data_IF_999253311787
#
_entry.id   IF_999253311787
#
_cell.length_a   1.000
_cell.length_b   1.000
_cell.length_c   1.000
_cell.angle_alpha   90.00
_cell.angle_beta   90.00
_cell.angle_gamma   90.00
#
_symmetry.space_group_name_H-M   'P 1'
#
loop_
_entity.id
_entity.type
_entity.pdbx_description
1 polymer ?
#
# COMPACT_ATOMS: atom_id res chain seq x y z
N UNK A 1 11.43 10.90 10.50
CA UNK A 1 11.28 11.53 11.71
C UNK A 1 12.84 12.18 12.34
N UNK A 2 14.02 11.30 11.27
CA UNK A 2 14.79 12.46 11.82
C UNK A 2 15.37 13.19 10.53
N UNK A 3 14.76 12.83 9.39
CA UNK A 3 14.78 14.05 8.31
C UNK A 3 13.97 15.79 8.99
N UNK A 4 13.89 15.83 10.09
CA UNK A 4 13.02 17.38 10.93
C UNK A 4 14.05 17.67 11.54
N UNK A 5 14.94 18.61 11.21
CA UNK A 5 16.03 19.51 12.13
C UNK A 5 15.46 19.76 13.13
N UNK A 6 14.80 19.68 13.67
CA UNK A 6 13.85 19.88 15.39
C UNK A 6 14.05 18.64 15.73
N UNK A 7 14.13 17.68 15.20
CA UNK A 7 14.15 16.02 15.89
C UNK A 7 15.58 15.66 16.17
N UNK A 8 16.22 16.02 15.00
CA UNK A 8 17.48 15.44 15.10
C UNK A 8 18.37 16.41 16.35
N UNK A 9 18.18 18.09 16.30
CA UNK A 9 18.59 18.67 17.64
C UNK A 9 18.04 18.06 18.47
N UNK A 10 16.98 17.71 18.91
CA UNK A 10 16.82 17.24 20.16
C UNK A 10 17.41 16.01 20.55
N UNK A 11 17.35 15.40 19.61
CA UNK A 11 18.19 13.60 19.91
C UNK A 11 19.70 13.96 19.86
N UNK A 12 20.37 15.16 19.29
CA UNK A 12 21.91 15.54 19.38
C UNK A 12 21.97 16.06 21.03
N UNK A 13 20.75 17.36 21.70
CA UNK A 13 20.86 17.46 23.10
C UNK A 13 20.55 16.27 24.06
N UNK A 14 19.80 15.55 23.94
CA UNK A 14 18.77 15.09 24.87
C UNK A 14 19.02 13.51 25.36
N UNK A 15 19.94 13.35 24.21
CA UNK A 15 20.48 11.90 24.15
C UNK A 15 21.81 11.36 23.90
N UNK A 16 22.55 11.98 24.84
CA UNK A 16 24.15 11.31 24.39
C UNK A 16 24.51 10.23 23.99
N UNK A 17 23.80 8.99 24.44
CA UNK A 17 24.17 7.61 23.68
C UNK A 17 23.68 7.09 22.09
N UNK A 18 23.24 8.06 21.50
CA UNK A 18 22.90 8.09 20.40
C UNK A 18 23.85 9.01 19.19
N UNK A 19 24.83 8.03 18.69
CA UNK A 19 26.00 8.34 18.05
C UNK A 19 25.73 8.80 16.28
N UNK A 20 24.58 7.71 15.92
CA UNK A 20 24.58 7.94 14.61
C UNK A 20 23.64 8.36 14.26
N UNK A 21 22.77 9.50 13.43
CA UNK A 21 21.29 9.70 13.45
C UNK A 21 21.56 10.04 11.62
N UNK A 22 20.75 9.24 10.73
CA UNK A 22 20.36 10.30 9.28
C UNK A 22 19.11 9.71 8.60
N UNK A 23 18.80 10.70 7.90
CA UNK A 23 17.91 10.43 6.98
C UNK A 23 17.43 9.03 6.54
N UNK A 24 16.23 8.51 5.60
CA UNK A 24 16.23 7.63 5.27
C UNK A 24 17.01 7.71 3.82
N UNK A 25 16.77 8.84 2.87
CA UNK A 25 17.37 9.44 1.74
C UNK A 25 19.10 8.72 1.73
N UNK A 26 19.35 8.87 2.93
CA UNK A 26 21.00 8.48 3.09
C UNK A 26 21.30 7.29 3.39
N UNK A 27 20.31 6.33 3.36
CA UNK A 27 20.79 4.97 3.91
C UNK A 27 21.78 3.92 3.00
N UNK A 28 21.94 4.40 2.00
CA UNK A 28 23.03 3.91 0.73
C UNK A 28 24.17 4.31 1.58
N UNK A 29 24.13 5.28 2.28
CA UNK A 29 25.86 6.16 2.67
C UNK A 29 25.88 5.83 4.04
N UNK A 30 25.27 4.69 4.48
CA UNK A 30 25.44 4.06 5.76
C UNK A 30 26.87 3.64 6.35
N UNK A 31 27.38 2.87 5.33
CA UNK A 31 28.75 2.57 5.63
C UNK A 31 29.73 3.39 5.82
N UNK A 32 29.30 4.48 5.06
CA UNK A 32 30.65 5.42 5.30
C UNK A 32 30.22 6.38 6.54
N UNK A 33 28.64 6.37 6.80
CA UNK A 33 28.82 7.51 7.93
C UNK A 33 29.11 6.34 9.24
N UNK A 34 29.03 5.06 9.20
CA UNK A 34 29.18 4.29 10.86
C UNK A 34 30.85 4.23 10.54
N UNK A 35 31.65 4.11 9.16
CA UNK A 35 33.67 4.34 9.48
C UNK A 35 33.86 5.55 9.89
N UNK A 36 33.20 6.89 9.21
CA UNK A 36 33.44 8.73 9.70
C UNK A 36 32.85 8.24 11.06
N UNK A 37 32.23 7.74 11.99
CA UNK A 37 32.13 7.47 13.51
C UNK A 37 33.11 7.08 14.19
N UNK A 38 33.23 5.78 13.42
CA UNK A 38 34.57 5.04 14.34
C UNK A 38 35.46 5.46 14.49
N UNK A 39 36.60 6.13 13.29
CA UNK A 39 37.36 6.86 12.71
C UNK A 39 37.28 7.89 13.74
N UNK A 40 36.77 8.91 13.75
CA UNK A 40 36.73 10.58 14.16
C UNK A 40 36.02 10.24 15.39
N UNK A 41 35.80 9.38 16.61
CA UNK A 41 34.96 9.42 17.49
C UNK A 41 33.86 10.04 17.74
N UNK A 42 33.28 11.20 16.94
CA UNK A 42 32.46 11.90 16.38
C UNK A 42 30.92 11.65 16.54
N UNK A 43 30.15 12.07 17.06
CA UNK A 43 28.47 11.64 17.07
C UNK A 43 28.53 12.38 15.29
N UNK A 44 27.96 11.64 14.39
CA UNK A 44 27.59 11.82 12.81
C UNK A 44 25.71 12.66 12.76
N UNK A 45 25.46 13.49 12.85
CA UNK A 45 24.18 13.94 12.57
C UNK A 45 23.79 14.19 10.72
N UNK A 46 23.76 12.96 9.91
CA UNK A 46 23.12 13.77 8.83
C UNK A 46 22.10 13.44 7.95
N UNK A 47 21.37 14.57 8.25
CA UNK A 47 19.88 15.23 8.23
C UNK A 47 19.70 15.53 7.02
N UNK A 48 20.33 15.94 6.59
CA UNK A 48 20.38 16.90 5.08
C UNK A 48 19.75 16.50 3.91
N UNK A 49 18.43 16.99 3.33
CA UNK A 49 17.98 16.44 1.82
C UNK A 49 18.81 16.46 1.03
N UNK A 50 18.73 15.52 0.42
CA UNK A 50 19.70 15.32 -1.10
C UNK A 50 18.55 15.06 -2.17
N UNK A 51 18.30 16.13 -2.64
CA UNK A 51 17.36 16.21 -4.08
C UNK A 51 17.83 15.28 -4.98
N UNK A 52 17.36 14.66 -5.60
CA UNK A 52 17.16 14.05 -6.93
C UNK A 52 18.06 12.32 -6.52
N UNK A 53 18.64 12.42 -5.56
CA UNK A 53 19.19 10.83 -5.44
C UNK A 53 18.25 9.90 -4.71
N UNK A 54 18.23 9.13 -6.01
CA UNK A 54 17.58 7.35 -5.78
C UNK A 54 18.84 6.44 -5.63
N UNK A 55 19.09 6.00 -4.66
CA UNK A 55 19.96 4.93 -4.60
C UNK A 55 19.95 3.86 -5.46
N UNK A 56 20.82 3.55 -6.44
CA UNK A 56 20.73 1.86 -6.94
C UNK A 56 21.56 0.93 -6.13
N UNK A 57 21.75 -0.39 -6.19
CA UNK A 57 22.58 -1.04 -6.66
C UNK A 57 22.56 -1.91 -5.17
N UNK A 58 21.65 -1.10 -4.08
CA UNK A 58 22.03 -1.66 -2.48
C UNK A 58 21.56 -3.02 -2.28
N UNK A 59 22.57 -3.84 -1.67
CA UNK A 59 21.98 -5.37 -1.56
C UNK A 59 20.56 -5.31 -0.94
N UNK A 60 19.63 -6.31 -0.83
CA UNK A 60 18.14 -6.57 -0.73
C UNK A 60 18.66 -8.00 0.28
N UNK A 61 18.33 -7.87 1.49
CA UNK A 61 18.03 -9.37 1.88
C UNK A 61 16.97 -9.78 1.83
N UNK A 62 16.18 -10.40 1.19
CA UNK A 62 14.78 -10.97 0.68
C UNK A 62 14.29 -12.23 1.99
N UNK A 63 13.76 -12.09 2.85
CA UNK A 63 13.40 -13.04 3.76
C UNK A 63 12.71 -14.22 3.00
N UNK A 64 11.46 -13.79 2.46
CA UNK A 64 10.33 -14.27 1.87
C UNK A 64 11.10 -15.35 -0.14
N UNK A 65 11.12 -16.80 -0.51
CA UNK A 65 11.49 -16.14 -1.50
C UNK A 65 9.99 -16.65 -2.83
N UNK A 66 9.04 -16.34 -2.57
CA UNK A 66 8.22 -16.19 -3.36
C UNK A 66 7.69 -15.16 -3.67
N UNK A 67 7.53 -13.74 -2.39
CA UNK A 67 7.48 -12.58 -2.99
C UNK A 67 8.33 -11.83 -2.43
N UNK A 68 8.51 -10.14 -3.38
CA UNK A 68 9.54 -9.26 -3.63
C UNK A 68 8.63 -8.23 -3.79
N UNK A 69 9.34 -7.17 -2.72
CA UNK A 69 8.65 -5.88 -2.88
C UNK A 69 10.12 -5.10 -3.86
N UNK A 70 9.88 -4.17 -4.63
CA UNK A 70 10.32 -3.63 -5.54
C UNK A 70 9.93 -2.43 -5.53
N UNK A 71 10.71 -0.90 -4.76
CA UNK A 71 10.67 0.04 -4.54
C UNK A 71 10.65 0.82 -6.11
N UNK A 72 9.75 1.85 -6.48
CA UNK A 72 9.50 2.10 -8.00
C UNK A 72 9.94 4.05 -7.29
N UNK A 73 9.46 4.16 -6.48
CA UNK A 73 9.65 5.79 -6.29
C UNK A 73 9.65 5.53 -4.72
N UNK A 74 9.59 7.16 -4.42
CA UNK A 74 9.88 7.18 -2.81
C UNK A 74 9.29 8.89 -2.76
N UNK A 75 8.72 9.64 -1.87
CA UNK A 75 8.46 11.24 -1.11
C UNK A 75 7.04 10.87 -1.74
N UNK A 76 6.63 11.87 -1.51
CA UNK A 76 4.66 12.16 -1.58
C UNK A 76 5.05 13.92 -1.97
N UNK A 77 4.06 14.62 -3.27
CA UNK A 77 3.40 15.85 -3.35
C UNK A 77 2.36 15.68 -3.05
N UNK A 78 1.24 14.89 -2.36
CA UNK A 78 -0.23 15.58 -2.26
C UNK A 78 -0.12 16.05 -0.92
N UNK A 79 0.90 16.67 0.02
CA UNK A 79 0.78 16.85 1.25
C UNK A 79 -0.85 17.09 2.10
N UNK A 80 -1.53 15.94 2.11
CA UNK A 80 -2.91 15.51 2.41
C UNK A 80 -2.14 16.33 4.22
N UNK A 81 -3.16 16.92 4.48
CA UNK A 81 -3.02 17.73 6.06
C UNK A 81 -2.95 17.04 7.16
N UNK A 82 -3.20 15.40 7.12
CA UNK A 82 -2.74 14.61 8.05
C UNK A 82 -1.69 14.12 7.96
N UNK A 83 -1.13 13.92 6.98
CA UNK A 83 0.45 13.36 6.43
C UNK A 83 1.33 13.48 6.53
N UNK A 84 2.06 12.64 7.76
CA UNK A 84 3.42 13.39 7.73
C UNK A 84 4.56 12.95 6.93
N UNK A 85 4.48 12.21 5.75
CA UNK A 85 5.33 11.51 4.25
C UNK A 85 5.72 12.65 3.72
N UNK A 86 5.41 13.79 3.29
CA UNK A 86 6.21 15.10 2.51
C UNK A 86 7.32 15.34 3.16
N UNK A 87 7.13 15.41 4.49
CA UNK A 87 7.94 15.93 5.72
C UNK A 87 9.40 15.07 6.04
N UNK A 88 8.84 13.42 6.11
CA UNK A 88 10.12 12.75 6.79
C UNK A 88 10.21 12.03 5.00
N UNK A 89 9.77 11.79 4.11
CA UNK A 89 10.46 11.22 2.66
C UNK A 89 10.61 12.00 1.66
N UNK A 90 10.21 13.63 1.98
CA UNK A 90 10.45 14.48 0.92
C UNK A 90 9.23 13.92 -0.12
N UNK A 91 9.71 15.02 -1.21
CA UNK A 91 9.18 14.89 -2.57
C UNK A 91 9.27 13.35 -3.17
N UNK A 92 8.81 13.28 -4.53
CA UNK A 92 8.60 12.44 -5.70
C UNK A 92 9.71 12.30 -6.34
N UNK A 93 9.84 11.59 -6.16
CA UNK A 93 11.67 10.85 -7.25
C UNK A 93 11.34 9.58 -7.43
N UNK A 94 11.49 9.26 -8.45
CA UNK A 94 10.83 8.31 -9.74
C UNK A 94 12.71 7.66 -9.46
N UNK A 95 12.29 6.36 -10.07
CA UNK A 95 13.23 5.75 -10.09
C UNK A 95 13.53 5.05 -11.48
N UNK A 96 14.55 5.04 -12.41
CA UNK A 96 14.72 4.95 -13.45
C UNK A 96 14.11 3.61 -14.11
N UNK A 97 13.09 3.67 -15.18
CA UNK A 97 12.77 2.13 -16.13
C UNK A 97 13.64 0.96 -15.73
N UNK A 98 15.03 1.42 -16.29
CA UNK A 98 15.70 0.54 -16.54
C UNK A 98 16.43 -0.24 -15.31
N UNK A 99 16.18 0.32 -14.10
CA UNK A 99 16.88 -0.03 -12.95
C UNK A 99 15.64 -1.01 -12.43
N UNK A 100 14.21 -0.37 -12.45
CA UNK A 100 12.97 -1.43 -12.25
C UNK A 100 13.01 -2.59 -13.05
N UNK A 101 13.68 -2.60 -14.36
CA UNK A 101 13.08 -3.57 -15.13
C UNK A 101 13.67 -4.10 -14.89
N UNK A 102 15.20 -4.07 -14.74
CA UNK A 102 16.57 -4.70 -14.52
C UNK A 102 16.19 -5.56 -12.92
N UNK A 103 15.80 -5.41 -11.92
CA UNK A 103 15.13 -5.70 -10.84
C UNK A 103 14.46 -6.53 -11.25
N UNK A 104 13.27 -6.63 -11.37
CA UNK A 104 12.08 -7.54 -11.50
C UNK A 104 12.31 -8.52 -12.66
N UNK A 105 13.78 -8.38 -13.36
CA UNK A 105 14.25 -9.58 -14.61
C UNK A 105 15.03 -10.47 -13.84
N UNK A 106 15.75 -9.88 -12.33
CA UNK A 106 16.32 -10.67 -11.95
C UNK A 106 15.82 -11.23 -10.69
N UNK A 107 14.21 -10.94 -10.07
CA UNK A 107 13.54 -11.32 -9.63
C UNK A 107 12.67 -12.35 -10.42
N UNK A 108 12.20 -12.20 -11.14
CA UNK A 108 11.84 -13.79 -12.14
C UNK A 108 12.80 -14.22 -12.50
N UNK A 109 14.01 -14.50 -12.80
CA UNK A 109 14.65 -15.59 -13.11
C UNK A 109 15.47 -16.10 -11.84
N UNK A 110 15.21 -15.74 -10.54
CA UNK A 110 15.26 -16.04 -9.19
C UNK A 110 14.15 -17.17 -8.62
N UNK A 111 12.90 -16.89 -9.45
CA UNK A 111 11.58 -17.58 -9.77
C UNK A 111 10.92 -17.16 -8.21
N UNK A 112 10.77 -15.91 -8.20
CA UNK A 112 9.68 -14.80 -7.84
C UNK A 112 8.59 -14.61 -8.49
N UNK A 113 8.06 -15.45 -7.53
CA UNK A 113 6.11 -15.90 -8.24
C UNK A 113 4.99 -14.51 -7.72
N UNK A 114 5.65 -13.42 -6.82
CA UNK A 114 4.92 -12.47 -6.74
C UNK A 114 5.29 -11.24 -6.43
N UNK A 115 5.68 -10.07 -7.08
CA UNK A 115 6.11 -8.90 -7.24
C UNK A 115 5.28 -7.62 -7.06
N UNK A 116 5.77 -7.18 -5.79
CA UNK A 116 4.89 -5.84 -5.76
C UNK A 116 5.56 -4.51 -5.80
N UNK A 117 5.25 -4.06 -6.30
CA UNK A 117 5.57 -2.50 -7.19
C UNK A 117 4.79 -1.14 -5.90
N UNK A 118 5.92 -0.63 -5.01
CA UNK A 118 6.05 -0.14 -3.99
C UNK A 118 6.38 1.41 -4.29
N UNK A 119 5.47 2.09 -3.48
CA UNK A 119 5.88 3.69 -3.56
C UNK A 119 5.13 4.55 -2.66
N UNK A 120 4.85 5.65 -2.16
CA UNK A 120 4.04 6.55 -1.49
C UNK A 120 3.14 6.73 -2.34
N UNK A 121 2.82 6.98 -3.51
CA UNK A 121 1.82 7.32 -4.69
C UNK A 121 2.48 6.86 -5.88
N UNK A 122 2.06 5.10 -6.16
CA UNK A 122 2.52 4.22 -7.09
C UNK A 122 2.12 5.31 -8.50
N UNK A 123 1.10 5.64 -8.75
CA UNK A 123 0.09 6.02 -9.41
C UNK A 123 0.72 7.99 -10.51
N UNK A 124 1.89 8.16 -9.70
CA UNK A 124 2.05 9.63 -9.94
C UNK A 124 3.99 8.92 -10.39
N UNK A 125 4.01 7.92 -10.60
CA UNK A 125 5.40 6.97 -11.19
C UNK A 125 5.45 8.04 -12.61
N UNK A 126 6.65 8.36 -13.05
CA UNK A 126 7.62 8.97 -13.66
C UNK A 126 7.42 10.46 -14.36
N UNK A 127 6.37 11.43 -13.28
CA UNK A 127 6.35 12.76 -13.20
C UNK A 127 7.22 13.18 -13.39
N UNK A 128 8.31 13.04 -12.27
CA UNK A 128 9.37 13.77 -12.21
C UNK A 128 10.85 13.40 -12.88
N UNK A 129 10.56 12.14 -13.89
CA UNK A 129 11.68 11.92 -14.90
C UNK A 129 11.42 12.72 -16.08
N UNK A 130 10.68 13.16 -16.43
CA UNK A 130 10.83 13.98 -17.96
C UNK A 130 10.86 12.93 -19.55
N UNK A 131 10.64 12.01 -19.08
CA UNK A 131 10.91 10.87 -20.11
C UNK A 131 9.90 10.76 -20.62
N UNK A 132 8.59 11.18 -20.18
CA UNK A 132 7.40 10.96 -20.70
C UNK A 132 6.75 9.44 -21.04
N UNK A 133 7.04 9.06 -19.70
CA UNK A 133 6.50 7.78 -18.75
C UNK A 133 5.78 7.95 -18.26
N UNK A 134 4.85 7.09 -17.72
CA UNK A 134 3.53 6.98 -16.32
C UNK A 134 3.77 5.76 -15.82
N UNK A 135 2.87 5.54 -14.93
CA UNK A 135 3.05 4.20 -14.29
C UNK A 135 2.17 3.09 -14.80
N UNK A 136 0.93 3.24 -15.91
CA UNK A 136 0.65 2.61 -16.81
C UNK A 136 1.66 1.86 -17.29
N UNK A 137 2.57 2.75 -18.32
CA UNK A 137 3.44 2.60 -19.30
C UNK A 137 4.59 1.37 -18.22
N UNK A 138 4.85 1.87 -17.31
CA UNK A 138 5.98 0.85 -16.32
C UNK A 138 4.98 -0.41 -16.20
N UNK A 139 3.52 -0.79 -15.76
CA UNK A 139 2.91 -2.05 -15.31
C UNK A 139 3.12 -3.01 -17.04
N UNK A 140 2.94 -1.98 -18.53
CA UNK A 140 2.87 -2.51 -19.65
C UNK A 140 4.70 -2.83 -19.66
N UNK A 141 5.62 -2.63 -19.24
CA UNK A 141 6.89 -2.99 -19.70
C UNK A 141 7.27 -4.55 -18.90
N UNK A 142 6.44 -4.51 -16.80
CA UNK A 142 7.09 -5.23 -16.10
C UNK A 142 6.16 -6.43 -16.58
N UNK A 143 5.00 -6.54 -17.16
CA UNK A 143 4.23 -7.23 -17.75
C UNK A 143 4.87 -8.40 -19.07
N UNK A 144 5.61 -7.45 -19.85
CA UNK A 144 6.37 -7.96 -20.99
C UNK A 144 7.34 -8.59 -20.37
N UNK A 145 8.24 -8.57 -18.74
CA UNK A 145 9.04 -9.84 -18.72
C UNK A 145 8.40 -10.96 -18.57
N UNK A 146 9.69 -11.92 -19.15
CA UNK A 146 9.13 -13.73 -19.47
C UNK A 146 9.23 -13.86 -17.75
N UNK A 147 8.35 -15.10 -17.47
CA UNK A 147 8.26 -15.34 -16.64
C UNK A 147 6.87 -15.64 -15.59
N UNK A 148 6.45 -16.58 -15.02
CA UNK A 148 5.68 -16.96 -14.44
C UNK A 148 5.09 -16.22 -13.06
N UNK A 149 4.68 -14.73 -13.33
CA UNK A 149 4.57 -14.01 -11.65
C UNK A 149 3.34 -13.00 -12.27
N UNK A 150 2.65 -12.93 -10.65
CA UNK A 150 1.95 -11.71 -10.35
C UNK A 150 2.89 -10.14 -9.98
N UNK A 151 1.94 -9.27 -10.91
CA UNK A 151 2.55 -7.77 -10.44
C UNK A 151 1.38 -7.46 -9.53
N UNK A 152 1.87 -6.91 -8.22
CA UNK A 152 0.80 -6.14 -7.43
C UNK A 152 1.65 -5.01 -7.63
N UNK A 153 0.57 -3.94 -6.60
CA UNK A 153 1.79 -2.47 -6.43
C UNK A 153 0.06 -1.86 -5.44
N UNK A 154 0.84 -0.95 -4.25
CA UNK A 154 0.47 -0.51 -3.16
C UNK A 154 0.53 0.83 -3.58
N UNK A 155 -0.81 1.50 -2.63
CA UNK A 155 -0.43 3.06 -2.01
C UNK A 155 -0.75 3.57 -3.35
N UNK A 156 -1.97 3.55 -4.07
CA UNK A 156 -2.63 4.38 -5.21
C UNK A 156 -3.30 5.48 -4.32
N UNK A 157 -3.18 7.07 -5.21
CA UNK A 157 -4.10 7.94 -4.89
C UNK A 157 -5.23 8.18 -6.03
N UNK A 158 -6.29 8.47 -5.31
CA UNK A 158 -7.76 8.84 -6.67
C UNK A 158 -7.46 9.85 -7.47
N UNK A 159 -6.81 10.75 -7.07
CA UNK A 159 -6.87 12.08 -8.00
C UNK A 159 -5.37 11.67 -8.95
N UNK A 160 -5.02 10.32 -8.93
CA UNK A 160 -3.97 10.20 -9.81
C UNK A 160 -4.17 8.74 -10.82
N UNK A 161 -5.59 8.17 -10.27
CA UNK A 161 -6.06 7.21 -10.79
C UNK A 161 -7.01 7.13 -12.29
N UNK A 162 -7.09 6.46 -13.07
CA UNK A 162 -8.66 6.83 -14.41
C UNK A 162 -7.91 5.85 -15.34
N UNK A 163 -8.53 6.01 -16.43
CA UNK A 163 -8.71 4.69 -17.60
C UNK A 163 -8.05 4.34 -17.91
N UNK A 164 -6.92 5.02 -18.04
CA UNK A 164 -5.46 4.77 -18.78
C UNK A 164 -4.88 3.46 -17.86
N UNK A 165 -4.73 3.73 -16.43
CA UNK A 165 -4.15 3.15 -15.37
C UNK A 165 -5.57 1.54 -15.68
N UNK A 166 -6.93 1.55 -15.69
CA UNK A 166 -7.45 0.94 -15.62
C UNK A 166 -7.48 0.00 -16.86
N UNK A 167 -7.26 0.46 -17.52
CA UNK A 167 -7.06 -0.29 -19.25
C UNK A 167 -5.88 -1.23 -19.29
N UNK A 168 -4.86 -0.70 -18.52
CA UNK A 168 -3.65 -1.45 -18.36
C UNK A 168 -3.70 -2.69 -17.70
N UNK A 169 -4.36 -2.10 -16.50
CA UNK A 169 -4.50 -3.13 -15.44
C UNK A 169 -5.35 -4.26 -16.24
N UNK A 170 -6.68 -3.99 -16.91
CA UNK A 170 -7.62 -4.65 -17.89
C UNK A 170 -6.64 -5.37 -18.50
N UNK A 171 -6.12 -5.02 -19.31
CA UNK A 171 -4.88 -6.03 -20.39
C UNK A 171 -3.99 -6.62 -20.23
N UNK A 172 -3.15 -6.26 -19.06
CA UNK A 172 -1.49 -7.09 -18.49
C UNK A 172 -2.05 -8.43 -17.44
N UNK A 173 -2.23 -9.68 -18.21
CA UNK A 173 -2.18 -10.60 -17.56
C UNK A 173 -1.93 -10.99 -16.40
N UNK A 174 -0.63 -10.68 -16.24
CA UNK A 174 0.37 -10.54 -14.79
C UNK A 174 -0.19 -9.72 -14.13
N UNK A 175 -0.68 -8.50 -14.50
CA UNK A 175 -1.12 -7.41 -12.80
C UNK A 175 -2.37 -8.10 -12.42
N UNK A 176 -2.48 -8.68 -10.99
CA UNK A 176 -3.41 -8.83 -10.08
C UNK A 176 -4.38 -8.13 -10.18
N UNK A 177 -5.91 -8.72 -9.91
CA UNK A 177 -6.98 -7.78 -10.41
C UNK A 177 -7.49 -7.90 -8.91
N UNK A 178 -6.52 -6.79 -7.96
CA UNK A 178 -6.67 -5.92 -6.84
C UNK A 178 -5.62 -4.61 -7.28
N UNK A 179 -6.99 -3.70 -6.26
CA UNK A 179 -6.44 -2.44 -6.37
C UNK A 179 -6.88 -1.27 -5.13
N UNK A 180 -5.92 -0.70 -4.53
CA UNK A 180 -5.95 -0.09 -3.32
C UNK A 180 -5.97 1.17 -3.69
N UNK A 181 -7.44 1.75 -3.62
CA UNK A 181 -7.70 2.99 -3.45
C UNK A 181 -8.10 3.67 -2.37
N UNK A 182 -7.16 4.61 -1.74
CA UNK A 182 -8.16 5.04 -0.32
C UNK A 182 -8.56 6.06 -0.79
N UNK A 183 -10.16 6.04 -0.33
CA UNK A 183 -10.97 7.57 -0.32
C UNK A 183 -11.38 8.12 0.88
N UNK A 184 -10.50 7.57 2.04
CA UNK A 184 -9.85 8.44 3.38
C UNK A 184 -11.36 9.25 4.17
N UNK A 185 -12.46 9.64 3.48
CA UNK A 185 -13.45 9.97 3.81
C UNK A 185 -14.84 10.45 2.99
N UNK A 186 -16.15 9.97 3.16
CA UNK A 186 -17.32 9.86 2.21
C UNK A 186 -17.82 11.17 1.96
N UNK A 187 -17.18 12.30 2.65
CA UNK A 187 -17.99 13.97 2.62
C UNK A 187 -16.91 14.34 2.01
N UNK A 188 -17.44 15.23 0.37
CA UNK A 188 -16.16 15.80 -0.21
C UNK A 188 -15.63 17.29 0.69
N UNK A 189 -16.31 17.59 1.73
CA UNK A 189 -16.00 18.57 2.59
C UNK A 189 -14.75 18.26 3.28
N UNK A 190 -14.96 17.05 4.28
CA UNK A 190 -13.44 16.05 4.88
C UNK A 190 -12.40 15.95 3.52
N UNK A 191 -13.17 15.97 2.52
CA UNK A 191 -11.92 15.50 1.29
C UNK A 191 -11.12 16.58 1.07
N UNK A 192 -11.87 17.79 0.79
CA UNK A 192 -11.24 19.02 1.13
C UNK A 192 -10.77 19.63 1.80
N UNK A 193 -11.25 19.45 3.37
CA UNK A 193 -9.86 19.74 4.23
C UNK A 193 -8.85 19.47 4.78
N UNK A 194 -8.91 17.62 4.03
CA UNK A 194 -7.91 16.63 3.73
C UNK A 194 -6.79 16.90 2.51
N UNK A 195 -7.14 18.15 2.14
CA UNK A 195 -6.58 18.45 0.94
C UNK A 195 -6.85 17.02 0.28
N UNK A 196 -7.34 16.26 -0.17
CA UNK A 196 -7.54 15.18 -1.20
C UNK A 196 -7.47 15.58 -2.84
N UNK A 197 -8.07 16.70 -3.22
CA UNK A 197 -7.75 17.33 -4.44
C UNK A 197 -9.18 16.66 -5.56
N UNK A 198 -10.02 15.47 -5.34
CA UNK A 198 -11.21 14.63 -5.43
C UNK A 198 -12.19 15.05 -4.52
N UNK A 199 -13.44 14.88 -4.86
CA UNK A 199 -14.64 14.75 -4.58
C UNK A 199 -15.15 12.99 -4.36
N UNK A 200 -16.48 13.12 -3.34
CA UNK A 200 -16.84 11.59 -3.29
C UNK A 200 -17.90 10.91 -4.79
N UNK A 201 -18.25 11.73 -4.99
CA UNK A 201 -18.81 11.52 -6.99
C UNK A 201 -17.48 11.53 -7.77
N UNK A 202 -16.47 12.32 -7.80
CA UNK A 202 -15.43 11.93 -8.65
C UNK A 202 -15.32 10.35 -8.25
N UNK A 203 -14.78 10.33 -6.87
CA UNK A 203 -14.50 8.59 -6.15
C UNK A 203 -15.55 7.13 -6.51
N UNK A 204 -16.57 7.78 -6.79
CA UNK A 204 -17.46 7.03 -7.08
C UNK A 204 -16.98 6.96 -8.46
N UNK A 205 -17.12 7.50 -9.40
CA UNK A 205 -17.15 7.47 -10.97
C UNK A 205 -15.92 6.40 -11.40
N UNK A 206 -14.87 6.88 -10.68
CA UNK A 206 -13.76 6.17 -10.69
C UNK A 206 -13.70 4.61 -10.47
N UNK A 207 -14.49 4.56 -9.56
CA UNK A 207 -14.87 2.82 -9.06
C UNK A 207 -15.80 2.14 -9.68
N UNK A 208 -16.78 2.62 -10.46
CA UNK A 208 -17.61 2.35 -11.31
C UNK A 208 -17.08 2.75 -12.90
N UNK A 209 -15.96 2.85 -13.60
CA UNK A 209 -15.23 2.49 -14.50
C UNK A 209 -13.79 1.50 -14.17
N UNK A 210 -13.85 0.98 -12.66
CA UNK A 210 -12.71 0.33 -12.52
C UNK A 210 -13.50 -1.11 -13.02
N UNK A 211 -14.57 -1.08 -12.20
CA UNK A 211 -15.22 -2.35 -12.10
C UNK A 211 -15.98 -2.34 -13.86
N UNK A 212 -16.40 -1.35 -14.28
CA UNK A 212 -16.77 -1.84 -16.04
C UNK A 212 -15.55 -2.49 -16.92
N UNK A 213 -14.73 -2.63 -16.41
CA UNK A 213 -13.10 -3.26 -17.03
C UNK A 213 -12.98 -4.30 -16.68
N UNK A 214 -13.07 -4.52 -15.34
CA UNK A 214 -12.30 -5.59 -14.35
C UNK A 214 -13.54 -5.95 -13.56
N UNK A 215 -15.03 -6.48 -13.90
CA UNK A 215 -15.95 -6.93 -13.30
C UNK A 215 -15.58 -7.11 -11.74
N UNK A 216 -14.53 -8.47 -11.52
CA UNK A 216 -14.37 -8.89 -10.51
C UNK A 216 -13.02 -8.46 -9.88
N UNK A 217 -12.51 -7.17 -9.74
CA UNK A 217 -11.66 -6.41 -9.07
C UNK A 217 -11.74 -6.90 -7.33
N UNK A 218 -10.73 -7.22 -7.09
CA UNK A 218 -10.87 -6.95 -4.94
C UNK A 218 -10.34 -5.46 -5.12
N UNK A 219 -11.13 -4.58 -4.34
CA UNK A 219 -11.36 -3.24 -4.13
C UNK A 219 -11.12 -3.02 -2.30
N UNK A 220 -9.79 -2.68 -2.08
CA UNK A 220 -9.80 -2.40 -0.72
C UNK A 220 -9.03 -0.94 -0.60
N UNK A 221 -9.36 -0.28 0.85
CA UNK A 221 -8.80 0.99 0.75
C UNK A 221 -8.63 1.99 2.34
N UNK A 222 -8.24 2.95 2.37
CA UNK A 222 -8.29 3.52 3.49
C UNK A 222 -9.38 4.32 4.09
N UNK A 223 -9.51 4.60 5.18
CA UNK A 223 -10.61 5.50 5.53
C UNK A 223 -10.56 5.63 7.38
N UNK A 224 -10.21 7.64 7.70
CA UNK A 224 -9.86 7.83 8.86
C UNK A 224 -11.42 8.26 9.12
N UNK A 225 -11.52 8.12 10.43
CA UNK A 225 -13.24 8.13 11.16
C UNK A 225 -12.75 9.38 12.19
N UNK A 226 -13.64 10.14 12.47
CA UNK A 226 -13.80 11.58 12.99
C UNK A 226 -12.06 12.39 12.86
N UNK A 227 -12.43 12.78 11.67
CA UNK A 227 -11.29 13.98 11.27
C UNK A 227 -11.35 15.34 11.38
N UNK A 228 -10.61 15.76 12.09
CA UNK A 228 -11.11 17.32 12.81
C UNK A 228 -11.70 17.84 12.37
N UNK A 229 -13.13 18.18 12.40
CA UNK A 229 -13.98 19.16 12.12
C UNK A 229 -15.11 18.07 11.23
N UNK A 230 -14.75 16.69 11.45
CA UNK A 230 -15.96 15.89 10.48
C UNK A 230 -17.48 16.00 11.64
N UNK A 231 -18.02 16.22 11.10
CA UNK A 231 -19.66 16.10 12.02
C UNK A 231 -20.29 14.32 11.52
N UNK A 232 -21.43 14.52 12.36
CA UNK A 232 -22.00 13.25 12.08
C UNK A 232 -22.67 12.77 11.24
N UNK A 233 -23.64 13.71 10.46
CA UNK A 233 -23.72 13.57 8.97
C UNK A 233 -22.83 13.30 7.48
N UNK A 234 -21.41 14.09 7.83
CA UNK A 234 -20.25 13.32 7.06
C UNK A 234 -19.95 11.93 7.29
N UNK A 235 -19.65 12.03 8.65
CA UNK A 235 -19.66 10.56 8.99
C UNK A 235 -20.89 9.16 8.09
N UNK A 236 -22.30 9.67 8.40
CA UNK A 236 -23.00 8.69 7.80
C UNK A 236 -23.10 8.76 6.01
N UNK A 237 -22.34 10.01 5.43
CA UNK A 237 -22.18 9.94 4.29
C UNK A 237 -20.69 9.15 3.46
N UNK A 238 -19.47 8.62 5.00
CA UNK A 238 -18.78 8.09 4.54
C UNK A 238 -19.34 6.05 4.68
N UNK A 239 -20.59 6.67 5.72
CA UNK A 239 -21.10 5.18 5.95
C UNK A 239 -21.66 4.12 4.94
N UNK A 240 -22.43 5.89 4.05
CA UNK A 240 -23.21 5.25 2.62
C UNK A 240 -22.48 5.18 1.69
N UNK A 241 -21.09 5.78 1.55
CA UNK A 241 -20.11 5.42 0.37
C UNK A 241 -19.63 3.82 0.63
N UNK A 242 -19.54 3.13 1.60
CA UNK A 242 -19.34 2.08 1.98
C UNK A 242 -20.36 0.69 1.72
N UNK A 243 -21.62 1.41 1.47
CA UNK A 243 -23.09 0.69 1.76
C UNK A 243 -22.69 0.39 -0.25
N UNK A 244 -22.20 1.34 -0.67
CA UNK A 244 -22.54 1.53 -2.24
C UNK A 244 -21.53 0.91 -2.91
N UNK A 245 -19.81 1.09 -2.69
CA UNK A 245 -19.22 0.40 -3.16
C UNK A 245 -18.56 -0.95 -2.53
N UNK A 246 -19.17 -1.16 -1.18
CA UNK A 246 -18.81 -2.63 -0.92
C UNK A 246 -17.70 -3.02 -0.85
N UNK A 247 -16.83 -2.59 -0.36
CA UNK A 247 -15.22 -3.14 -0.78
C UNK A 247 -14.64 -4.06 0.15
N UNK A 248 -13.86 -4.51 -0.37
CA UNK A 248 -13.18 -5.96 0.12
C UNK A 248 -12.83 -5.99 1.28
N UNK A 249 -11.69 -4.99 2.00
CA UNK A 249 -11.67 -4.49 2.64
C UNK A 249 -10.79 -3.59 2.92
N UNK A 250 -11.09 -2.92 4.37
CA UNK A 250 -11.03 -1.99 5.04
C UNK A 250 -10.01 -1.34 6.04
N UNK A 251 -8.74 -1.01 5.83
CA UNK A 251 -7.99 -0.23 6.48
C UNK A 251 -8.47 0.92 7.53
N UNK A 252 -9.10 0.91 8.28
CA UNK A 252 -9.95 1.50 9.44
C UNK A 252 -9.24 2.46 10.60
N UNK A 253 -8.71 3.62 10.17
CA UNK A 253 -7.68 4.37 11.12
C UNK A 253 -9.52 5.54 12.16
N UNK A 254 -8.66 5.21 13.56
CA UNK A 254 -9.16 6.73 14.04
C UNK A 254 -8.29 7.46 13.89
N UNK A 255 -8.76 8.82 13.78
CA UNK A 255 -7.56 10.08 13.47
C UNK A 255 -6.83 10.08 14.59
N UNK A 256 -5.82 10.25 14.31
CA UNK A 256 -4.61 10.65 15.19
C UNK A 256 -3.56 11.58 14.55
N UNK A 257 -3.52 12.54 15.43
CA UNK A 257 -2.80 13.94 15.22
C UNK A 257 -1.68 13.67 14.74
N UNK A 258 -0.80 13.84 13.88
CA UNK A 258 1.19 13.82 13.93
C UNK A 258 1.66 14.92 13.52
N UNK A 259 2.31 15.15 14.74
CA UNK A 259 3.20 16.14 14.95
C UNK A 259 3.79 16.73 13.36
N UNK A 260 4.01 18.28 13.48
CA UNK A 260 4.00 19.37 12.24
C UNK A 260 3.03 19.33 11.40
N UNK A 261 1.97 18.40 11.36
CA UNK A 261 0.91 18.68 10.12
C UNK A 261 -0.34 19.24 10.58
N UNK A 262 -0.77 19.92 9.25
CA UNK A 262 -1.83 20.87 9.34
C UNK A 262 -2.54 20.32 10.00
N UNK A 263 -3.28 19.57 10.45
CA UNK A 263 -4.35 18.71 10.88
C UNK A 263 -4.21 18.42 12.23
N UNK A 264 -2.84 18.38 12.97
CA UNK A 264 -2.60 18.50 14.40
C UNK A 264 -3.37 19.98 14.71
N UNK A 265 -3.82 20.75 14.19
CA UNK A 265 -4.13 22.42 14.66
C UNK A 265 -5.53 22.45 15.12
N UNK A 266 -5.99 21.56 13.62
CA UNK A 266 -7.62 22.01 13.36
C UNK A 266 -8.22 21.76 14.70
N UNK A 267 -9.38 22.17 14.58
CA UNK A 267 -10.50 22.23 15.72
C UNK A 267 -10.76 20.68 15.80
N UNK A 268 -11.50 20.83 16.91
CA UNK A 268 -11.44 18.95 16.79
C UNK A 268 -12.96 18.75 18.12
N UNK A 269 -14.23 18.95 17.50
CA UNK A 269 -15.54 19.64 18.35
C UNK A 269 -16.09 18.08 18.70
N UNK A 270 -15.57 17.10 18.13
CA UNK A 270 -16.49 15.76 18.04
C UNK A 270 -15.92 15.15 19.45
N UNK A 271 -16.39 14.67 20.27
CA UNK A 271 -16.27 13.64 21.16
C UNK A 271 -15.35 12.94 21.11
N UNK A 272 -14.47 12.17 21.70
CA UNK A 272 -14.25 11.22 21.63
C UNK A 272 -14.91 9.79 21.49
N UNK A 273 -15.59 9.65 22.37
CA UNK A 273 -16.87 8.96 22.71
C UNK A 273 -17.51 8.56 21.59
N UNK A 274 -18.03 10.02 20.85
CA UNK A 274 -18.73 9.64 19.59
C UNK A 274 -17.72 9.54 18.23
N UNK A 275 -17.02 9.78 18.34
CA UNK A 275 -15.56 9.50 17.31
C UNK A 275 -16.06 7.66 17.44
N UNK A 276 -15.52 6.67 19.01
CA UNK A 276 -15.27 5.71 19.41
C UNK A 276 -16.39 4.56 18.48
N UNK A 277 -17.58 5.08 18.87
CA UNK A 277 -18.87 4.62 18.65
C UNK A 277 -18.90 5.03 16.82
N UNK A 278 -18.35 5.79 16.17
CA UNK A 278 -18.64 5.81 14.92
C UNK A 278 -17.63 4.77 14.29
N UNK A 279 -16.48 4.67 15.11
CA UNK A 279 -15.56 4.15 14.39
C UNK A 279 -15.86 2.14 14.69
N UNK A 280 -16.63 2.09 15.96
CA UNK A 280 -17.17 0.72 15.87
C UNK A 280 -18.45 0.22 14.79
N UNK A 281 -18.87 0.73 14.79
CA UNK A 281 -20.28 0.98 13.89
C UNK A 281 -20.16 1.08 12.39
N UNK A 282 -18.61 0.97 11.51
CA UNK A 282 -17.95 1.02 11.19
C UNK A 282 -17.21 -0.44 10.61
N UNK A 283 -16.61 -0.51 11.47
CA UNK A 283 -15.68 -1.92 11.60
C UNK A 283 -17.12 -2.76 12.18
N UNK A 284 -18.34 -2.79 12.63
CA UNK A 284 -19.07 -4.04 12.10
C UNK A 284 -19.80 -3.90 10.67
N UNK A 285 -19.56 -3.07 10.11
CA UNK A 285 -20.49 -2.95 9.11
C UNK A 285 -19.71 -3.62 7.88
N UNK A 286 -18.19 -2.82 7.93
CA UNK A 286 -17.00 -3.34 7.14
C UNK A 286 -17.02 -5.13 7.18
N UNK A 287 -16.97 -5.81 8.45
CA UNK A 287 -16.75 -7.07 8.80
C UNK A 287 -18.04 -7.64 7.52
N UNK A 288 -19.39 -7.47 8.33
CA UNK A 288 -20.38 -8.18 7.40
C UNK A 288 -20.23 -8.28 5.74
N UNK A 289 -19.96 -6.95 5.20
CA UNK A 289 -19.75 -6.49 3.80
C UNK A 289 -18.25 -7.67 3.73
N UNK A 290 -17.26 -7.51 3.96
CA UNK A 290 -16.10 -8.63 3.81
C UNK A 290 -16.58 -9.83 4.09
N UNK A 291 -17.63 -10.30 4.90
CA UNK A 291 -17.95 -11.57 5.28
C UNK A 291 -18.42 -12.58 4.05
N UNK A 292 -20.20 -11.25 3.30
CA UNK A 292 -20.86 -11.51 2.30
C UNK A 292 -19.90 -11.31 0.65
N UNK A 293 -18.84 -10.88 0.94
CA UNK A 293 -17.95 -11.22 -0.11
C UNK A 293 -17.49 -12.20 -0.36
N UNK A 294 -16.30 -12.99 0.75
CA UNK A 294 -16.06 -13.94 0.71
C UNK A 294 -17.02 -15.30 0.70
N UNK A 295 -18.55 -15.37 1.26
CA UNK A 295 -18.96 -16.01 0.83
C UNK A 295 -19.30 -16.20 -0.25
N UNK A 296 -19.11 -15.45 -1.50
CA UNK A 296 -19.06 -16.05 -2.83
C UNK A 296 -18.16 -17.06 -3.44
N UNK A 297 -16.83 -16.73 -2.71
CA UNK A 297 -15.89 -18.20 -3.00
C UNK A 297 -16.43 -19.18 -2.79
N UNK A 298 -17.15 -19.90 -1.73
CA UNK A 298 -17.81 -21.05 -1.09
C UNK A 298 -18.30 -21.97 -2.56
N UNK A 299 -17.57 -23.20 -2.68
CA UNK A 299 -17.57 -24.06 -3.87
C UNK A 299 -17.24 -23.68 -5.28
N UNK A 300 -16.57 -22.72 -5.37
CA UNK A 300 -15.58 -22.37 -6.41
C UNK A 300 -14.06 -23.00 -6.55
N UNK A 301 -13.19 -22.67 -7.44
CA UNK A 301 -11.92 -23.32 -7.79
C UNK A 301 -11.48 -22.22 -7.74
N UNK A 302 -10.09 -21.89 -7.21
CA UNK A 302 -9.46 -20.75 -7.52
C UNK A 302 -7.80 -21.10 -7.57
N UNK A 303 -7.10 -20.08 -8.42
CA UNK A 303 -5.59 -20.40 -8.45
C UNK A 303 -5.33 -20.06 -7.38
N UNK A 304 -4.21 -20.23 -6.19
CA UNK A 304 -3.55 -19.79 -5.47
C UNK A 304 -2.48 -20.22 -5.11
N UNK A 305 -1.71 -19.01 -4.59
CA UNK A 305 0.11 -19.38 -4.61
C UNK A 305 0.24 -19.50 -3.16
N UNK A 306 0.82 -20.84 -2.89
CA UNK A 306 0.62 -21.47 -1.40
C UNK A 306 2.29 -20.74 -1.00
N UNK A 307 2.34 -19.99 -0.20
CA UNK A 307 2.95 -18.64 0.61
C UNK A 307 3.53 -19.12 1.85
N UNK A 308 3.10 -20.31 2.53
CA UNK A 308 3.86 -20.71 4.17
C UNK A 308 2.77 -21.52 4.75
N UNK A 309 3.10 -21.96 5.87
CA UNK A 309 2.20 -22.94 6.82
C UNK A 309 1.73 -22.25 8.17
N UNK A 310 0.60 -22.12 8.67
CA UNK A 310 -0.04 -21.29 9.80
C UNK A 310 0.66 -22.60 10.89
N UNK A 311 0.09 -21.94 12.09
CA UNK A 311 0.23 -22.60 13.18
C UNK A 311 0.03 -23.85 13.45
N UNK A 312 -1.20 -23.86 12.87
CA UNK A 312 -2.55 -25.06 13.20
C UNK A 312 -2.21 -26.48 12.50
N UNK A 313 -1.15 -25.94 11.66
CA UNK A 313 -0.69 -27.49 10.30
C UNK A 313 -1.10 -27.06 9.26
N UNK A 314 -2.12 -25.90 8.97
CA UNK A 314 -2.60 -25.69 7.46
C UNK A 314 -1.90 -25.17 6.64
N UNK A 315 -2.13 -25.64 5.49
CA UNK A 315 -1.06 -24.10 4.42
C UNK A 315 -1.61 -22.98 3.90
N UNK A 316 -1.16 -22.07 4.29
CA UNK A 316 -1.33 -20.56 3.81
C UNK A 316 -1.23 -20.46 2.55
N UNK A 317 -2.25 -19.88 1.64
CA UNK A 317 -2.44 -19.60 0.26
C UNK A 317 -2.96 -18.21 0.35
N UNK A 318 -2.83 -17.43 -0.91
CA UNK A 318 -3.21 -16.48 -1.63
C UNK A 318 -4.22 -16.65 -2.97
N UNK A 319 -5.17 -16.38 -3.17
CA UNK A 319 -5.67 -15.84 -4.68
C UNK A 319 -5.01 -15.31 -5.12
N UNK A 320 -5.14 -15.08 -6.52
CA UNK A 320 -4.76 -14.00 -7.81
C UNK A 320 -5.00 -11.98 -7.16
N UNK A 321 -6.46 -12.62 -6.41
CA UNK A 321 -6.68 -10.75 -5.78
C UNK A 321 -6.51 -10.76 -4.38
N UNK A 322 -5.30 -11.72 -3.71
CA UNK A 322 -4.66 -11.35 -2.84
C UNK A 322 -5.81 -12.17 -1.15
N UNK A 323 -6.51 -12.26 -1.81
CA UNK A 323 -7.25 -13.42 -0.49
C UNK A 323 -6.27 -14.26 0.13
N UNK A 324 -6.52 -14.45 1.42
CA UNK A 324 -5.90 -15.18 2.37
C UNK A 324 -7.10 -16.98 2.32
N UNK A 325 -6.21 -17.79 2.34
CA UNK A 325 -6.37 -19.07 1.83
C UNK A 325 -5.78 -19.93 2.87
N UNK A 326 -6.86 -20.67 3.76
CA UNK A 326 -6.27 -21.72 4.59
C UNK A 326 -6.36 -23.24 3.86
N UNK A 327 -5.67 -24.16 3.14
CA UNK A 327 -5.44 -25.25 2.80
C UNK A 327 -4.90 -26.40 3.01
N UNK A 328 -6.05 -27.44 3.28
CA UNK A 328 -5.29 -28.91 4.06
C UNK A 328 -4.73 -29.25 2.10
N UNK A 329 -3.55 -29.83 2.76
CA UNK A 329 -2.41 -30.48 1.85
C UNK A 329 -1.05 -30.36 2.33
N UNK A 330 -0.38 -30.59 1.08
CA UNK A 330 1.00 -31.32 1.57
C UNK A 330 2.07 -30.34 1.67
N UNK A 331 2.80 -30.28 2.96
CA UNK A 331 3.93 -28.71 2.73
C UNK A 331 4.58 -28.75 1.79
N UNK A 332 4.80 -29.73 0.89
CA UNK A 332 5.87 -29.46 -0.34
C UNK A 332 5.14 -28.74 -1.36
N UNK A 333 3.70 -28.73 -0.89
CA UNK A 333 3.69 -27.58 -2.48
C UNK A 333 3.50 -26.11 -1.87
N UNK A 334 4.61 -25.97 -0.67
CA UNK A 334 4.86 -24.18 -0.46
C UNK A 334 5.84 -23.66 -1.42
N UNK A 335 5.31 -22.45 -2.45
CA UNK A 335 6.63 -22.46 -3.46
C UNK A 335 5.66 -22.65 -4.60
N UNK A 336 4.68 -23.00 -4.76
CA UNK A 336 3.97 -23.68 -5.69
C UNK A 336 2.52 -22.90 -5.81
N UNK A 337 2.24 -22.68 -7.21
CA UNK A 337 0.67 -22.17 -7.50
C UNK A 337 -0.26 -23.92 -7.07
N UNK A 338 -1.16 -23.66 -6.54
CA UNK A 338 -2.47 -24.73 -6.45
C UNK A 338 -3.73 -24.53 -6.99
N UNK A 339 -4.71 -25.04 -7.76
CA UNK A 339 -5.94 -25.15 -8.10
C UNK A 339 -6.09 -25.41 -6.00
N UNK A 340 -7.53 -24.85 -5.35
CA UNK A 340 -7.89 -24.95 -4.55
C UNK A 340 -9.77 -24.87 -4.48
N UNK A 341 -9.90 -25.78 -3.62
CA UNK A 341 -11.98 -25.72 -3.91
C UNK A 341 -12.06 -25.27 -2.67
N UNK A 342 -12.69 -24.04 -2.45
CA UNK A 342 -13.03 -23.24 -1.24
C UNK A 342 -14.37 -23.83 -0.68
N UNK A 343 -14.59 -24.31 0.79
CA UNK A 343 -15.48 -25.46 1.27
C UNK A 343 -15.88 -24.24 2.10
N UNK A 344 -15.36 -23.19 3.31
CA UNK A 344 -15.89 -22.85 4.16
C UNK A 344 -15.14 -21.03 3.59
N UNK A 345 -15.81 -20.31 4.08
CA UNK A 345 -15.37 -18.65 4.63
C UNK A 345 -15.80 -18.04 5.58
N UNK A 346 -14.89 -17.07 6.23
CA UNK A 346 -15.01 -16.44 6.93
C UNK A 346 -14.56 -14.84 6.99
N UNK A 347 -15.10 -13.91 7.98
CA UNK A 347 -14.27 -12.58 7.55
C UNK A 347 -13.28 -12.22 6.67
N UNK A 348 -12.50 -13.16 7.25
CA UNK A 348 -11.06 -12.58 6.86
C UNK A 348 -10.49 -13.70 6.20
N UNK A 349 -10.58 -14.70 6.12
CA UNK A 349 -9.84 -15.81 5.04
C UNK A 349 -11.08 -16.59 4.32
N UNK A 350 -10.40 -17.69 3.80
CA UNK A 350 -11.25 -18.50 3.04
C UNK A 350 -10.43 -19.75 3.17
N UNK A 351 -10.95 -21.18 3.68
CA UNK A 351 -10.78 -22.12 3.53
C UNK A 351 -11.21 -23.30 2.58
N UNK A 352 -10.33 -24.33 2.47
CA UNK A 352 -10.77 -25.05 1.49
C UNK A 352 -9.77 -26.27 1.12
N UNK A 353 -9.34 -27.14 0.08
CA UNK A 353 -8.56 -28.05 -0.29
C UNK A 353 -7.64 -28.01 -1.66
N UNK A 354 -6.85 -28.13 -1.89
CA UNK A 354 -5.65 -28.59 -2.42
C UNK A 354 -7.07 -30.06 -3.92
N UNK A 355 -6.92 -29.46 -5.06
CA UNK A 355 -7.86 -30.04 -6.08
C UNK A 355 -6.89 -30.42 -7.35
N UNK A 356 -6.51 -31.73 -7.66
CA UNK A 356 -6.04 -31.69 -9.15
C UNK A 356 -6.63 -30.88 -9.99
N UNK A 357 -5.74 -30.24 -10.90
CA UNK A 357 -6.75 -29.53 -11.99
C UNK A 357 -6.35 -30.45 -13.19
#
# INVERSE_FOLDING_TARGET
MARQDHVAQRLRQSFPHVDLVFGPQLLWQFPQLLLDRLTSGKRVFATEDVPGAVAEGIPVVRQNRQKAGVSIMYGCNNFCTYCIVPYVRGRERSRRPEDILAEVRELAQAGYQDITLLGQNVNSYGKDLGLGVDFAWLLEQVNAIPGEFLIRFMTSHPKDAGARLFDTMAACEKVAPVLHLPFQSGSSRVLQAMHRGYTREHYLSLVDELRARIPEIVLTSDVIVGFPGETQEEFEQTMSLIETVRYDALFTFLFSPRRGTPAERMPDPMPKEQKSANFQRLLQRQNEISWEKHQRYVGGIYRCLVDGQGTDGRLTARTDGGRLVHLAGDPGCIGTWQNARITEASTWALFGDVVEG
#
